data_IF_255782612550
#
_entry.id   IF_255782612550
#
_cell.length_a   1.000
_cell.length_b   1.000
_cell.length_c   1.000
_cell.angle_alpha   90.00
_cell.angle_beta   90.00
_cell.angle_gamma   90.00
#
_symmetry.space_group_name_H-M   'P 1'
#
loop_
_entity.id
_entity.type
_entity.pdbx_description
1 polymer ?
#
# COMPACT_ATOMS: atom_id res chain seq x y z
N UNK A 1 13.66 24.86 -7.08
CA UNK A 1 12.18 24.34 -7.61
C UNK A 1 12.06 22.48 -7.29
N UNK A 2 11.68 22.16 -6.29
CA UNK A 2 11.38 21.21 -5.73
C UNK A 2 10.24 20.37 -5.89
N UNK A 3 10.66 19.48 -7.03
CA UNK A 3 9.30 18.47 -6.88
C UNK A 3 9.68 17.37 -6.38
N UNK A 4 8.71 16.86 -5.02
CA UNK A 4 8.52 15.67 -4.69
C UNK A 4 7.54 14.99 -4.77
N UNK A 5 7.91 13.83 -4.89
CA UNK A 5 6.61 12.56 -5.08
C UNK A 5 6.52 11.89 -3.38
N UNK A 6 5.39 12.35 -3.02
CA UNK A 6 5.17 11.63 -1.65
C UNK A 6 4.66 10.35 -1.49
N UNK A 7 5.34 9.44 -1.13
CA UNK A 7 4.60 8.34 -0.47
C UNK A 7 4.09 8.16 1.09
N UNK A 8 2.90 8.82 1.20
CA UNK A 8 2.47 8.38 2.03
C UNK A 8 1.92 7.09 2.46
N UNK A 9 2.28 6.65 3.06
CA UNK A 9 2.33 5.37 4.00
C UNK A 9 1.07 4.86 5.09
N UNK A 10 0.44 6.76 6.06
CA UNK A 10 -0.23 6.23 6.60
C UNK A 10 -1.46 6.04 6.55
N UNK A 11 -1.59 5.25 7.82
CA UNK A 11 -2.98 3.57 7.41
C UNK A 11 -4.41 4.50 7.16
N UNK A 12 -4.22 5.78 6.42
CA UNK A 12 -5.71 6.41 5.65
C UNK A 12 -5.21 6.88 3.89
N UNK A 13 -4.09 6.83 3.43
CA UNK A 13 -3.25 7.19 1.95
C UNK A 13 -2.38 6.23 1.67
N UNK A 14 -2.76 5.92 0.71
CA UNK A 14 -1.94 5.70 -0.48
C UNK A 14 -2.02 6.52 -1.34
N UNK A 15 -1.07 7.80 -1.34
CA UNK A 15 -1.93 9.36 -2.19
C UNK A 15 -0.82 9.61 -3.12
N UNK A 16 -0.44 8.58 -4.06
CA UNK A 16 0.38 9.76 -4.95
C UNK A 16 0.25 10.29 -5.89
N UNK A 17 0.63 11.94 -5.38
CA UNK A 17 0.75 12.70 -5.37
C UNK A 17 2.11 13.60 -5.70
N UNK A 18 1.87 14.58 -7.24
CA UNK A 18 3.18 15.13 -7.16
C UNK A 18 3.18 16.77 -5.94
N UNK A 19 4.01 16.69 -5.52
CA UNK A 19 4.50 17.78 -4.76
C UNK A 19 5.09 19.04 -5.31
N UNK A 20 4.82 20.59 -5.47
CA UNK A 20 6.02 21.18 -5.61
C UNK A 20 5.69 22.53 -5.03
N UNK A 21 6.86 23.01 -4.31
CA UNK A 21 7.38 24.05 -3.58
C UNK A 21 5.83 24.06 -2.35
N UNK A 22 6.06 23.14 -1.97
CA UNK A 22 4.93 22.67 -0.86
C UNK A 22 3.42 23.21 -1.16
N UNK A 23 3.00 22.92 -2.42
CA UNK A 23 1.48 22.99 -2.94
C UNK A 23 1.34 21.37 -3.37
N UNK A 24 0.23 20.60 -3.00
CA UNK A 24 -0.37 19.62 -3.78
C UNK A 24 -0.54 19.51 -5.39
N UNK A 25 -0.21 19.83 -6.48
CA UNK A 25 -0.36 19.88 -7.51
C UNK A 25 -1.25 18.63 -8.03
N UNK A 26 -0.89 17.32 -7.58
CA UNK A 26 -2.32 16.26 -7.85
C UNK A 26 -2.48 15.67 -6.67
N UNK A 27 -3.55 15.34 -6.54
CA UNK A 27 -3.70 14.79 -4.90
C UNK A 27 -4.42 15.95 -3.80
N UNK A 28 -5.31 16.30 -3.87
CA UNK A 28 -5.85 17.08 -2.61
C UNK A 28 -7.15 16.11 -2.37
N UNK A 29 -7.01 16.30 -1.09
CA UNK A 29 -7.68 14.97 -0.16
C UNK A 29 -9.21 15.42 0.56
N UNK A 30 -9.88 14.24 1.03
CA UNK A 30 -11.16 13.79 1.49
C UNK A 30 -11.70 12.58 1.55
N UNK A 31 -10.85 10.90 2.04
CA UNK A 31 -11.40 9.60 1.76
C UNK A 31 -12.35 9.22 0.40
N UNK A 32 -10.68 8.70 -0.20
CA UNK A 32 -10.90 8.72 -1.51
C UNK A 32 -11.51 7.92 -2.47
N UNK A 33 -12.46 8.00 -3.20
CA UNK A 33 -12.53 7.37 -4.27
C UNK A 33 -11.56 8.14 -5.28
N UNK A 34 -10.71 7.66 -6.39
CA UNK A 34 -10.37 8.35 -6.84
C UNK A 34 -10.90 8.90 -8.09
N UNK A 35 -10.87 10.32 -9.03
CA UNK A 35 -10.48 10.79 -10.04
C UNK A 35 -9.47 12.11 -9.76
N UNK A 36 -8.87 12.31 -10.70
CA UNK A 36 -8.16 11.84 -11.71
C UNK A 36 -6.51 11.83 -11.70
N UNK A 37 -5.62 10.65 -11.22
CA UNK A 37 -4.73 9.98 -12.41
C UNK A 37 -5.61 9.26 -14.01
N UNK A 38 -6.97 9.15 -13.90
CA UNK A 38 -7.19 8.39 -14.87
C UNK A 38 -7.26 9.12 -16.30
N UNK A 39 -6.70 10.47 -16.58
CA UNK A 39 -5.90 11.39 -17.84
C UNK A 39 -4.83 10.68 -18.07
N UNK A 40 -4.02 10.25 -17.52
CA UNK A 40 -2.73 9.53 -17.56
C UNK A 40 -2.53 8.55 -18.61
N UNK A 41 -1.95 8.88 -19.94
CA UNK A 41 -2.44 8.18 -20.75
C UNK A 41 -1.20 7.33 -21.50
N UNK A 42 0.06 7.89 -21.37
CA UNK A 42 1.19 7.93 -21.56
C UNK A 42 1.64 6.92 -20.16
N UNK A 43 2.01 5.82 -20.05
CA UNK A 43 2.94 4.88 -19.11
C UNK A 43 4.46 5.34 -19.30
N UNK A 44 4.89 5.81 -18.29
CA UNK A 44 6.51 6.09 -18.48
C UNK A 44 7.07 4.53 -17.50
N UNK A 45 8.02 3.83 -18.12
CA UNK A 45 8.41 2.90 -17.75
C UNK A 45 9.72 3.05 -16.42
N UNK A 46 9.03 2.90 -15.08
CA UNK A 46 9.87 3.26 -13.84
C UNK A 46 10.26 1.95 -13.38
N UNK A 47 11.35 2.24 -12.75
CA UNK A 47 12.13 0.81 -11.63
C UNK A 47 10.92 0.01 -11.13
N UNK A 48 11.10 -1.14 -11.64
CA UNK A 48 10.95 -1.83 -10.61
C UNK A 48 11.47 -3.28 -10.19
N UNK A 49 11.33 -2.81 -8.60
CA UNK A 49 12.21 -3.74 -8.03
C UNK A 49 11.78 -4.56 -6.75
N UNK A 50 11.39 -6.15 -7.82
CA UNK A 50 11.03 -6.78 -6.69
C UNK A 50 12.05 -7.93 -6.65
N UNK A 51 12.60 -7.99 -5.24
CA UNK A 51 13.28 -9.31 -5.44
C UNK A 51 12.56 -10.68 -4.42
N UNK A 52 12.00 -11.43 -5.11
CA UNK A 52 11.46 -12.84 -4.26
C UNK A 52 10.15 -12.01 -3.81
N UNK A 53 10.15 -12.49 -2.72
CA UNK A 53 8.68 -12.04 -1.98
C UNK A 53 8.53 -10.25 -1.59
N UNK A 54 10.31 -9.65 -1.44
CA UNK A 54 10.33 -8.14 -1.20
C UNK A 54 10.29 -7.45 -2.24
N UNK A 55 9.72 -6.29 -2.05
CA UNK A 55 9.85 -4.92 -2.93
C UNK A 55 10.65 -3.44 -2.33
N UNK A 56 11.09 -2.95 -3.23
CA UNK A 56 12.13 -1.62 -2.89
C UNK A 56 11.27 -0.64 -3.53
N UNK A 57 11.02 0.32 -3.01
CA UNK A 57 10.66 1.86 -3.46
C UNK A 57 11.60 2.88 -4.13
N UNK A 58 12.94 2.58 -3.39
CA UNK A 58 13.91 4.07 -3.38
C UNK A 58 14.52 4.38 -4.32
N UNK A 59 14.53 3.62 -5.51
CA UNK A 59 15.03 3.40 -6.61
C UNK A 59 13.84 4.44 -7.82
N UNK A 60 12.79 4.39 -7.32
CA UNK A 60 11.58 5.02 -8.10
C UNK A 60 11.40 6.42 -7.87
N UNK A 61 11.84 6.83 -6.03
CA UNK A 61 11.53 8.31 -6.16
C UNK A 61 12.85 8.77 -6.68
N UNK A 62 14.23 7.74 -6.67
CA UNK A 62 15.39 8.92 -7.20
C UNK A 62 15.15 9.07 -8.93
N UNK A 63 14.37 8.35 -9.78
CA UNK A 63 14.13 8.35 -10.34
C UNK A 63 13.16 9.14 -10.67
N UNK A 64 12.48 9.94 -10.21
CA UNK A 64 11.06 10.96 -10.40
C UNK A 64 11.64 12.08 -10.27
N UNK A 65 12.49 11.80 -9.24
CA UNK A 65 13.10 13.47 -8.73
C UNK A 65 14.18 13.75 -10.04
N UNK A 66 15.01 12.88 -10.69
CA UNK A 66 15.76 13.13 -11.77
C UNK A 66 15.35 13.08 -13.31
N UNK A 67 14.53 12.27 -13.25
CA UNK A 67 14.20 12.21 -14.87
C UNK A 67 12.47 12.46 -15.22
N UNK A 68 11.68 12.40 -14.32
CA UNK A 68 10.33 12.65 -13.78
C UNK A 68 10.25 14.02 -14.09
N UNK A 69 11.08 15.10 -13.53
CA UNK A 69 11.13 16.83 -12.91
C UNK A 69 11.39 17.33 -14.83
N UNK A 70 12.25 16.67 -15.38
CA UNK A 70 12.62 17.02 -16.58
C UNK A 70 11.69 16.44 -17.56
N UNK A 71 10.90 15.34 -17.70
CA UNK A 71 9.79 14.89 -18.48
C UNK A 71 9.11 16.24 -18.06
N UNK A 72 8.97 16.85 -16.95
CA UNK A 72 7.92 17.57 -16.99
C UNK A 72 7.67 18.82 -17.35
N UNK A 73 9.03 19.26 -17.32
CA UNK A 73 9.68 20.61 -17.57
C UNK A 73 10.03 20.73 -19.58
N UNK A 74 10.06 19.42 -19.91
CA UNK A 74 10.17 19.30 -21.80
C UNK A 74 8.71 19.29 -22.19
N UNK A 75 7.15 18.42 -21.24
CA UNK A 75 5.94 18.97 -21.48
C UNK A 75 5.59 17.49 -22.28
N UNK A 76 6.98 16.37 -21.99
CA UNK A 76 6.30 15.30 -22.70
C UNK A 76 5.85 14.11 -22.04
N UNK A 77 5.55 14.65 -20.48
CA UNK A 77 4.57 13.93 -19.97
C UNK A 77 3.74 14.89 -18.84
N UNK A 78 2.56 14.35 -18.45
CA UNK A 78 1.93 15.19 -17.97
C UNK A 78 2.04 14.91 -16.08
N UNK A 79 1.61 15.58 -15.14
CA UNK A 79 1.85 15.06 -13.58
C UNK A 79 0.86 13.68 -13.46
N UNK A 80 -0.50 13.84 -14.16
CA UNK A 80 -1.19 12.50 -14.09
C UNK A 80 -0.53 11.26 -14.34
N UNK A 81 0.15 11.78 -15.96
CA UNK A 81 1.14 10.63 -16.50
C UNK A 81 1.68 10.07 -15.52
N UNK A 82 2.70 10.64 -14.77
CA UNK A 82 3.77 9.80 -14.08
C UNK A 82 2.85 9.61 -12.77
N UNK A 83 1.42 10.16 -11.99
CA UNK A 83 1.16 9.39 -10.75
C UNK A 83 0.03 8.31 -11.63
N UNK A 84 -0.43 8.21 -12.66
CA UNK A 84 -0.85 6.55 -12.96
C UNK A 84 0.50 6.06 -13.76
N UNK A 85 1.67 6.48 -14.17
CA UNK A 85 3.08 5.33 -14.48
C UNK A 85 3.22 4.75 -12.91
N UNK A 86 3.51 5.38 -12.00
CA UNK A 86 3.44 5.17 -10.35
C UNK A 86 2.62 4.60 -9.67
N UNK A 87 1.53 4.29 -10.04
CA UNK A 87 0.34 3.34 -9.38
C UNK A 87 0.28 2.34 -9.87
N UNK A 88 0.24 2.12 -11.23
CA UNK A 88 0.45 0.63 -11.73
C UNK A 88 1.98 0.37 -11.76
N UNK A 89 2.84 0.72 -11.82
CA UNK A 89 4.15 0.11 -11.52
C UNK A 89 4.40 -0.04 -9.81
N UNK A 90 4.01 0.28 -8.97
CA UNK A 90 3.68 -0.23 -7.08
C UNK A 90 2.44 -0.94 -7.42
N UNK A 91 1.92 -0.66 -8.02
CA UNK A 91 0.46 -1.82 -7.39
C UNK A 91 1.20 -2.84 -8.07
N UNK A 92 1.07 -2.92 -9.13
CA UNK A 92 1.82 -4.85 -9.75
C UNK A 92 2.74 -5.20 -9.47
N UNK A 93 4.21 -4.58 -8.56
CA UNK A 93 4.75 -5.29 -7.59
C UNK A 93 4.11 -5.56 -6.67
N UNK A 94 3.17 -5.02 -5.88
CA UNK A 94 2.42 -5.82 -4.72
C UNK A 94 1.65 -6.99 -5.17
N UNK A 95 1.39 -6.94 -5.91
CA UNK A 95 0.53 -7.98 -6.79
C UNK A 95 1.18 -8.91 -7.15
N UNK A 96 2.54 -9.00 -7.76
CA UNK A 96 3.24 -10.00 -8.12
C UNK A 96 3.69 -10.62 -6.83
N UNK A 97 4.11 -9.74 -5.89
CA UNK A 97 4.61 -10.20 -4.49
C UNK A 97 3.95 -11.47 -3.13
N UNK A 98 2.41 -10.38 -3.81
CA UNK A 98 1.51 -11.13 -2.83
C UNK A 98 0.75 -12.45 -3.92
N UNK A 99 1.08 -12.41 -4.89
CA UNK A 99 0.55 -13.76 -5.56
C UNK A 99 1.87 -15.07 -5.62
N UNK A 100 3.15 -14.54 -5.46
CA UNK A 100 4.11 -15.12 -5.30
C UNK A 100 4.06 -15.92 -3.81
N UNK A 101 3.48 -15.15 -2.69
CA UNK A 101 3.31 -15.24 -1.23
C UNK A 101 2.06 -16.79 -1.07
N UNK A 102 1.34 -16.07 -1.85
CA UNK A 102 0.31 -17.05 -1.85
C UNK A 102 0.20 -18.69 -2.85
N UNK A 103 1.30 -18.62 -3.96
CA UNK A 103 1.31 -19.67 -3.67
C UNK A 103 2.34 -20.66 -3.07
N UNK A 104 3.47 -20.20 -2.37
CA UNK A 104 3.78 -20.33 -1.36
C UNK A 104 3.44 -20.79 -0.23
N UNK A 105 2.56 -20.47 0.85
CA UNK A 105 1.60 -20.76 1.38
C UNK A 105 0.53 -21.63 1.26
N UNK A 106 0.10 -22.17 -0.38
CA UNK A 106 -0.86 -22.37 -0.40
C UNK A 106 -1.90 -21.82 0.01
N UNK A 107 -2.38 -20.44 -0.15
CA UNK A 107 -3.82 -19.55 0.66
C UNK A 107 -4.29 -19.32 -1.15
N UNK A 108 -6.03 -19.58 -0.72
CA UNK A 108 -6.60 -19.55 -2.48
C UNK A 108 -7.40 -18.17 -1.44
N UNK A 109 -7.38 -17.15 -0.75
CA UNK A 109 -7.55 -15.93 -0.01
C UNK A 109 -6.56 -15.23 0.30
N UNK A 110 -6.95 -13.76 -0.47
CA UNK A 110 -5.77 -12.82 -0.31
C UNK A 110 -6.89 -11.71 0.92
N UNK A 111 -6.85 -11.24 1.83
CA UNK A 111 -7.03 -10.06 2.87
C UNK A 111 -6.50 -8.92 2.16
N UNK A 112 -6.87 -7.97 1.90
CA UNK A 112 -6.33 -6.38 1.75
C UNK A 112 -6.79 -5.98 2.94
N UNK A 113 -5.73 -5.25 3.72
CA UNK A 113 -5.97 -4.27 4.92
C UNK A 113 -4.52 -3.25 4.75
N UNK A 114 -5.13 -1.87 5.92
CA UNK A 114 -3.90 -1.14 6.16
C UNK A 114 -4.92 -0.07 5.20
N UNK A 115 -4.36 1.93 5.36
CA UNK A 115 -5.15 2.61 4.58
C UNK A 115 -4.80 2.72 2.80
N UNK A 116 -3.78 2.14 2.56
CA UNK A 116 -2.88 1.47 0.70
C UNK A 116 -4.60 0.76 0.49
N UNK A 117 -5.02 -0.47 1.03
CA UNK A 117 -5.72 -1.34 0.60
C UNK A 117 -7.09 -1.02 0.03
N UNK A 118 -7.55 0.98 0.67
CA UNK A 118 -8.38 1.34 0.78
C UNK A 118 -8.36 2.15 -1.07
N UNK A 119 -7.36 1.73 -1.82
CA UNK A 119 -6.83 2.51 -3.21
C UNK A 119 -7.73 1.55 -4.18
N UNK A 120 -9.05 1.83 -4.86
CA UNK A 120 -9.59 1.07 -5.86
C UNK A 120 -8.99 0.56 -6.69
N UNK A 121 -7.99 1.17 -7.19
CA UNK A 121 -7.04 0.40 -8.60
C UNK A 121 -6.54 -0.87 -7.95
N UNK A 122 -5.65 -0.47 -7.14
CA UNK A 122 -4.99 -1.72 -6.29
C UNK A 122 -5.74 -2.80 -6.15
N UNK A 123 -7.27 -2.45 -5.15
CA UNK A 123 -8.22 -3.72 -5.22
C UNK A 123 -8.76 -4.35 -6.33
N UNK A 124 -8.76 -3.46 -7.39
CA UNK A 124 -9.28 -3.95 -8.75
C UNK A 124 -8.22 -4.94 -9.49
N UNK A 125 -6.71 -4.85 -9.33
CA UNK A 125 -5.90 -5.26 -10.06
C UNK A 125 -5.26 -6.70 -9.07
N UNK A 126 -5.85 -6.64 -7.43
CA UNK A 126 -5.68 -8.22 -6.99
C UNK A 126 -6.78 -8.56 -7.03
N UNK A 127 -7.45 -8.44 -7.65
CA UNK A 127 -9.36 -8.99 -7.42
C UNK A 127 -9.12 -9.81 -9.19
N UNK A 128 -8.66 -8.80 -10.32
CA UNK A 128 -8.37 -9.63 -11.59
C UNK A 128 -7.36 -11.21 -11.61
N UNK A 129 -5.98 -10.51 -10.36
CA UNK A 129 -5.25 -11.85 -10.04
C UNK A 129 -5.66 -13.26 -9.28
N UNK A 130 -6.99 -12.83 -8.07
CA UNK A 130 -7.22 -13.57 -7.39
C UNK A 130 -8.69 -14.55 -8.51
N UNK A 131 -9.10 -13.83 -9.72
CA UNK A 131 -10.00 -14.60 -10.41
C UNK A 131 -8.78 -15.08 -11.55
N UNK A 132 -8.20 -14.64 -12.05
CA UNK A 132 -7.23 -15.87 -12.84
C UNK A 132 -6.68 -17.11 -11.95
N UNK A 133 -5.91 -16.71 -10.69
CA UNK A 133 -5.97 -18.36 -10.20
C UNK A 133 -7.42 -18.84 -9.52
N UNK A 134 -8.27 -18.93 -9.37
CA UNK A 134 -9.25 -18.68 -8.91
C UNK A 134 -9.47 -18.81 -7.27
N UNK A 135 -8.91 -17.77 -7.13
CA UNK A 135 -8.96 -17.89 -5.33
C UNK A 135 -9.86 -16.40 -5.02
N UNK A 136 -9.91 -15.62 -4.30
CA UNK A 136 -10.63 -14.91 -3.65
C UNK A 136 -10.14 -13.79 -2.92
N UNK A 137 -10.47 -12.65 -3.05
CA UNK A 137 -10.36 -11.37 -2.60
C UNK A 137 -11.05 -10.75 -1.56
N UNK A 138 -10.88 -10.28 -0.31
CA UNK A 138 -11.40 -9.73 0.59
C UNK A 138 -11.26 -7.94 1.06
N UNK A 139 -11.78 -7.18 0.47
CA UNK A 139 -11.68 -6.02 0.92
C UNK A 139 -12.03 -5.65 2.23
N UNK A 140 -11.40 -5.11 3.00
CA UNK A 140 -12.02 -4.91 4.71
C UNK A 140 -12.83 -3.51 4.55
N UNK A 141 -13.68 -3.31 5.10
CA UNK A 141 -14.53 -1.64 5.31
C UNK A 141 -13.79 -0.82 5.87
N UNK A 142 -13.91 0.18 4.81
CA UNK A 142 -12.70 1.63 4.98
C UNK A 142 -12.55 1.95 6.95
N UNK A 143 -13.53 1.39 7.64
CA UNK A 143 -13.64 1.64 9.34
C UNK A 143 -12.28 1.44 10.06
N UNK A 144 -12.49 -0.24 9.23
CA UNK A 144 -11.36 -0.89 10.01
C UNK A 144 -10.10 -1.54 9.31
N UNK A 145 -9.93 -0.96 7.95
CA UNK A 145 -8.41 -0.89 7.49
C UNK A 145 -7.89 0.18 8.01
N UNK A 146 -8.25 1.12 8.60
CA UNK A 146 -7.61 2.25 9.00
C UNK A 146 -7.38 2.25 10.60
N UNK A 147 -5.91 3.01 11.25
CA UNK A 147 -5.87 2.27 12.66
C UNK A 147 -6.47 3.10 13.47
N UNK A 148 -7.28 2.15 14.46
CA UNK A 148 -8.39 1.99 15.47
C UNK A 148 -8.09 1.26 16.96
N UNK A 149 -8.81 1.92 17.41
CA UNK A 149 -8.79 1.46 18.50
C UNK A 149 -9.23 -0.46 18.92
N UNK A 150 -10.71 -0.29 17.85
CA UNK A 150 -11.59 -1.56 17.92
C UNK A 150 -10.65 -2.90 17.46
N UNK A 151 -9.62 -2.57 16.30
CA UNK A 151 -8.72 -3.89 16.20
C UNK A 151 -7.95 -4.13 17.00
N UNK A 152 -7.66 -3.54 18.13
CA UNK A 152 -6.46 -3.13 19.24
C UNK A 152 -7.11 -4.43 20.51
N UNK A 153 -8.80 -3.44 20.41
CA UNK A 153 -9.83 -4.22 21.26
C UNK A 153 -9.83 -5.87 20.87
N UNK A 154 -9.87 -6.14 19.88
CA UNK A 154 -10.74 -7.85 19.14
C UNK A 154 -9.29 -8.24 19.38
N UNK A 155 -8.24 -8.02 19.06
CA UNK A 155 -6.88 -9.04 19.35
C UNK A 155 -6.37 -9.22 20.71
N UNK A 156 -6.41 -8.26 21.82
CA UNK A 156 -6.40 -7.92 22.76
C UNK A 156 -7.62 -9.47 23.61
N UNK A 157 -8.51 -9.01 23.51
CA UNK A 157 -9.91 -9.85 23.75
C UNK A 157 -9.47 -11.52 23.04
N UNK A 158 -9.22 -11.91 22.18
CA UNK A 158 -8.92 -12.92 21.69
C UNK A 158 -7.96 -13.76 22.81
N UNK A 159 -6.75 -12.83 22.97
CA UNK A 159 -5.49 -13.33 23.36
C UNK A 159 -5.93 -13.53 24.47
N UNK A 160 -6.43 -12.61 25.56
CA UNK A 160 -7.31 -12.55 26.57
C UNK A 160 -7.83 -14.13 27.06
N UNK A 161 -8.98 -14.44 25.94
CA UNK A 161 -9.30 -15.79 26.22
C UNK A 161 -8.45 -17.18 26.33
N UNK A 162 -7.86 -16.91 26.06
CA UNK A 162 -6.80 -18.27 25.33
C UNK A 162 -5.81 -17.85 26.73
N UNK A 163 -4.94 -17.10 26.63
CA UNK A 163 -4.22 -17.16 27.82
C UNK A 163 -4.13 -16.29 29.00
N UNK A 164 -5.63 -15.42 29.06
CA UNK A 164 -5.85 -14.53 30.66
C UNK A 164 -5.37 -13.27 30.31
N UNK A 165 -4.75 -12.53 31.13
CA UNK A 165 -3.92 -11.67 31.38
C UNK A 165 -2.86 -11.18 31.30
N UNK A 166 -1.97 -10.21 30.48
CA UNK A 166 -0.57 -10.11 30.31
C UNK A 166 -0.29 -9.24 31.96
N UNK A 167 1.05 -10.28 32.75
CA UNK A 167 1.57 -9.89 33.89
C UNK A 167 2.30 -8.01 33.30
N UNK A 168 1.84 -7.43 34.71
CA UNK A 168 2.28 -6.06 35.01
C UNK A 168 3.53 -5.81 34.17
N UNK A 169 4.46 -6.82 34.51
CA UNK A 169 6.06 -6.78 34.10
C UNK A 169 6.23 -7.12 32.67
N UNK A 170 5.63 -7.48 31.89
CA UNK A 170 5.35 -8.08 30.16
C UNK A 170 4.55 -6.50 29.65
N UNK A 171 3.11 -5.82 30.63
CA UNK A 171 3.34 -4.68 29.86
C UNK A 171 4.15 -3.52 29.40
N UNK A 172 5.30 -3.78 28.47
CA UNK A 172 5.85 -2.86 27.85
C UNK A 172 5.89 -2.33 26.65
N UNK A 173 6.84 -1.25 26.02
CA UNK A 173 6.73 -1.26 24.75
C UNK A 173 8.14 -1.41 24.06
N UNK A 174 7.72 -1.92 23.02
CA UNK A 174 8.84 -2.21 22.09
C UNK A 174 8.35 -1.70 20.89
N UNK A 175 9.41 -0.41 20.24
CA UNK A 175 9.41 -0.10 18.93
C UNK A 175 9.39 -0.97 17.90
N UNK A 176 10.13 -2.06 18.13
CA UNK A 176 10.20 -3.39 16.71
C UNK A 176 9.76 -4.52 17.14
N UNK A 177 8.51 -4.47 17.30
CA UNK A 177 7.52 -6.07 17.68
C UNK A 177 7.43 -6.53 15.84
N UNK A 178 7.77 -7.85 15.91
CA UNK A 178 7.32 -8.60 14.92
C UNK A 178 6.48 -9.45 14.92
N UNK A 179 6.27 -9.58 13.96
CA UNK A 179 4.62 -10.44 13.74
C UNK A 179 5.13 -11.47 14.10
N UNK A 180 6.13 -12.61 14.17
CA UNK A 180 6.48 -13.43 14.41
C UNK A 180 7.24 -13.66 15.70
N UNK A 181 7.19 -12.57 16.53
CA UNK A 181 7.38 -12.52 18.23
C UNK A 181 5.68 -13.17 19.03
N UNK A 182 5.25 -13.07 18.42
CA UNK A 182 3.84 -13.52 19.22
C UNK A 182 3.21 -15.15 18.86
N UNK A 183 3.09 -15.63 20.04
CA UNK A 183 2.28 -17.01 19.71
C UNK A 183 0.83 -16.72 19.48
N UNK A 184 0.71 -17.17 18.47
CA UNK A 184 -0.91 -17.22 18.34
C UNK A 184 -1.72 -17.94 18.70
N UNK A 185 -2.35 -17.89 19.64
CA UNK A 185 -3.22 -19.41 20.48
C UNK A 185 -4.77 -19.26 20.08
N UNK A 186 -5.01 -18.14 19.43
CA UNK A 186 -6.49 -18.37 18.60
C UNK A 186 -6.06 -18.16 16.77
N UNK A 187 -7.24 -19.27 16.96
CA UNK A 187 -7.13 -19.50 14.78
C UNK A 187 -8.83 -19.99 15.16
#
# INVERSE_FOLDING_TARGET
MVVSLGFEGSANKLGIGVVRDGEVLSNCRRTYITPPGERGKKYLQLPYVVKGMDVSFSGILSFIEEVGINLLKAKEYTAEDLCFSLQETVFAMLVETTERAMAHCNSQEVLLVGGVACNLRLQEMMADMCSERGAKIYATDERYCIDNGAMIAHAGALLFKHTGPTKWDETYCTQRFRTDDVEVTWR
#
